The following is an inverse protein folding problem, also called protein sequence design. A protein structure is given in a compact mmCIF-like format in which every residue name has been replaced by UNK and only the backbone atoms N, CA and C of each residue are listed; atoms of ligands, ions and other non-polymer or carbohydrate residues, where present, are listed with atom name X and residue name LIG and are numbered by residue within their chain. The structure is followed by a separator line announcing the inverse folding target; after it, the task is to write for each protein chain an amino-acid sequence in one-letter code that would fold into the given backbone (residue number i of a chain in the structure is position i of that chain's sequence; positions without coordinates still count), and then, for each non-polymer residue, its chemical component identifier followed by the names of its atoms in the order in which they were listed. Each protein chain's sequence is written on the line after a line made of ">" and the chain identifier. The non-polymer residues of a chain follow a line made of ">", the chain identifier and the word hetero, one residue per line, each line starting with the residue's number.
data_IF_875816480552
#
_entry.id   IF_875816480552
#
_cell.length_a   1.000
_cell.length_b   1.000
_cell.length_c   1.000
_cell.angle_alpha   90.00
_cell.angle_beta   90.00
_cell.angle_gamma   90.00
#
_symmetry.space_group_name_H-M   'P 1'
#
loop_
_entity.id
_entity.type
_entity.pdbx_description
1 polymer ?
#
# COMPACT_ATOMS: atom_id res chain seq x y z
N UNK A 1 35.06 -4.56 12.50
CA UNK A 1 33.96 -5.37 13.23
C UNK A 1 32.80 -4.45 12.95
N UNK A 2 32.66 -5.38 11.87
CA UNK A 2 30.99 -5.43 11.56
C UNK A 2 30.12 -4.68 12.07
N UNK A 3 29.24 -3.64 11.97
CA UNK A 3 28.32 -3.15 13.24
C UNK A 3 27.32 -4.23 12.52
N UNK A 4 26.51 -5.38 13.53
CA UNK A 4 25.28 -5.82 13.87
C UNK A 4 24.19 -5.15 13.57
N UNK A 5 23.83 -5.07 11.99
CA UNK A 5 22.53 -4.71 12.37
C UNK A 5 21.48 -5.52 13.33
N UNK A 6 20.61 -4.97 14.31
CA UNK A 6 19.51 -5.67 14.86
C UNK A 6 18.70 -6.03 14.12
N UNK A 7 18.43 -7.12 13.89
CA UNK A 7 17.15 -7.79 13.10
C UNK A 7 16.15 -6.79 13.54
N UNK A 8 15.30 -5.82 12.39
CA UNK A 8 14.18 -5.03 12.19
C UNK A 8 12.95 -6.24 12.85
N UNK A 9 12.23 -5.96 13.63
CA UNK A 9 11.04 -6.32 14.11
C UNK A 9 10.22 -6.37 13.31
N UNK A 10 9.55 -7.26 13.42
CA UNK A 10 8.21 -7.54 11.92
C UNK A 10 7.42 -6.96 11.84
N UNK A 11 7.04 -5.83 12.80
CA UNK A 11 6.18 -4.91 12.89
C UNK A 11 6.73 -3.78 12.38
N UNK A 12 8.57 -3.33 12.84
CA UNK A 12 9.36 -1.82 11.90
C UNK A 12 9.48 -2.53 10.70
N UNK A 13 9.31 -3.30 9.95
CA UNK A 13 9.33 -4.42 8.55
C UNK A 13 8.06 -3.74 8.00
N UNK A 14 7.11 -3.74 8.00
CA UNK A 14 5.73 -3.62 8.11
C UNK A 14 5.63 -2.43 8.06
N UNK A 15 5.73 -1.02 9.39
CA UNK A 15 5.74 0.13 8.99
C UNK A 15 6.39 0.74 7.71
N UNK A 16 7.96 0.05 7.20
CA UNK A 16 8.44 0.36 5.90
C UNK A 16 7.33 0.62 4.73
N UNK A 17 6.89 -0.77 4.78
CA UNK A 17 5.84 -1.49 3.78
C UNK A 17 4.97 -0.31 3.47
N UNK A 18 4.48 0.19 4.82
CA UNK A 18 3.30 1.13 4.51
C UNK A 18 3.96 2.32 4.17
N UNK A 19 4.96 2.45 4.51
CA UNK A 19 5.64 4.04 3.77
C UNK A 19 5.74 3.98 2.35
N UNK A 20 5.81 3.06 2.09
CA UNK A 20 6.12 2.84 0.58
C UNK A 20 4.58 3.11 0.15
N UNK A 21 3.74 2.55 0.47
CA UNK A 21 2.63 2.62 -0.06
C UNK A 21 1.44 4.18 0.14
N UNK A 22 2.12 4.73 1.01
CA UNK A 22 1.60 6.16 1.16
C UNK A 22 2.87 7.06 0.11
N UNK A 23 3.89 6.83 0.03
CA UNK A 23 4.71 8.18 -0.41
C UNK A 23 4.90 7.55 -1.88
N UNK A 24 4.60 6.59 -2.38
CA UNK A 24 4.54 5.70 -4.17
C UNK A 24 3.37 5.48 -4.90
N UNK A 25 3.03 4.33 -3.98
CA UNK A 25 2.14 3.51 -4.72
C UNK A 25 0.36 4.58 -4.62
N UNK A 26 0.35 5.30 -3.66
CA UNK A 26 -1.16 5.60 -3.85
C UNK A 26 -1.31 6.74 -4.93
N UNK A 27 -0.42 7.22 -4.78
CA UNK A 27 -0.13 8.47 -6.00
C UNK A 27 -0.25 7.91 -7.31
N UNK A 28 0.89 6.61 -7.41
CA UNK A 28 1.97 6.00 -8.55
C UNK A 28 0.42 5.20 -9.15
N UNK A 29 -0.60 4.22 -8.41
CA UNK A 29 -1.37 3.61 -8.88
C UNK A 29 -2.36 4.47 -9.77
N UNK A 30 -3.03 5.01 -9.28
CA UNK A 30 -3.95 5.76 -10.19
C UNK A 30 -3.44 6.82 -11.52
N UNK A 31 -1.70 7.22 -11.66
CA UNK A 31 -1.54 7.93 -12.03
C UNK A 31 -1.26 6.69 -13.46
N UNK A 32 -1.04 5.58 -13.00
CA UNK A 32 -0.56 4.68 -13.74
C UNK A 32 -1.71 3.84 -14.57
N UNK A 33 -3.13 3.86 -14.22
CA UNK A 33 -4.06 3.72 -14.56
C UNK A 33 -4.84 4.16 -15.80
N UNK A 34 -4.48 5.93 -15.24
CA UNK A 34 -4.83 6.58 -16.16
C UNK A 34 -3.83 6.71 -17.43
N UNK A 35 -3.13 7.04 -17.68
CA UNK A 35 -1.71 6.43 -18.27
C UNK A 35 -2.25 5.47 -19.60
N UNK A 36 -2.21 4.51 -18.65
CA UNK A 36 -3.04 2.90 -19.65
C UNK A 36 -4.14 3.39 -20.18
N UNK A 37 -5.09 3.52 -19.20
CA UNK A 37 -6.62 3.60 -20.20
C UNK A 37 -6.38 4.96 -21.15
N UNK A 38 -5.67 5.76 -21.50
CA UNK A 38 -5.67 6.58 -22.45
C UNK A 38 -4.93 5.83 -24.18
N UNK A 39 -3.44 5.10 -23.20
CA UNK A 39 -2.80 4.29 -24.50
C UNK A 39 -3.80 3.42 -25.12
N UNK A 40 -4.55 2.37 -24.29
CA UNK A 40 -5.94 1.91 -24.57
C UNK A 40 -6.96 2.48 -25.78
N UNK A 41 -7.44 3.36 -25.40
CA UNK A 41 -7.80 4.32 -26.00
C UNK A 41 -7.68 4.41 -27.27
N UNK A 42 -6.10 5.04 -26.99
CA UNK A 42 -5.27 5.35 -28.20
C UNK A 42 -5.13 4.16 -29.53
N UNK A 43 -4.64 3.20 -28.94
CA UNK A 43 -4.10 2.10 -29.92
C UNK A 43 -5.81 0.77 -30.29
N UNK A 44 -6.76 0.85 -29.27
CA UNK A 44 -7.75 -0.37 -30.00
C UNK A 44 -9.16 0.22 -29.28
N UNK A 45 -9.00 1.68 -29.50
CA UNK A 45 -10.78 2.24 -29.00
C UNK A 45 -11.39 1.31 -27.96
N UNK A 46 -10.69 1.49 -26.96
CA UNK A 46 -11.55 0.75 -26.01
C UNK A 46 -11.15 1.57 -24.65
N UNK A 47 -12.03 1.53 -23.71
CA UNK A 47 -11.74 2.19 -21.84
C UNK A 47 -12.12 0.61 -21.02
N UNK A 48 -11.06 1.13 -19.91
CA UNK A 48 -12.00 0.23 -18.74
C UNK A 48 -12.45 0.80 -18.13
N UNK A 49 -13.78 -0.20 -17.81
CA UNK A 49 -14.70 0.02 -17.22
C UNK A 49 -14.64 0.78 -15.64
N UNK A 50 -14.82 1.51 -14.95
CA UNK A 50 -14.57 2.41 -13.80
C UNK A 50 -14.19 1.35 -12.88
N UNK A 51 -15.31 0.04 -12.69
CA UNK A 51 -14.67 -0.98 -11.43
C UNK A 51 -13.73 -1.84 -12.11
N UNK A 52 -13.05 -1.47 -13.03
CA UNK A 52 -11.89 -2.39 -13.52
C UNK A 52 -10.49 -2.03 -12.57
N UNK A 53 -10.52 -2.91 -11.47
CA UNK A 53 -9.36 -2.80 -10.73
C UNK A 53 -7.92 -3.85 -10.91
N UNK A 54 -7.27 -4.12 -12.28
CA UNK A 54 -6.24 -4.72 -12.06
C UNK A 54 -5.27 -5.60 -11.97
N UNK A 55 -5.05 -4.41 -11.13
CA UNK A 55 -3.62 -4.22 -9.91
C UNK A 55 -4.01 -4.45 -8.74
N UNK A 56 -3.41 -5.29 -7.65
CA UNK A 56 -3.78 -5.48 -6.08
C UNK A 56 -2.20 -5.94 -5.91
N UNK A 57 -2.74 -5.17 -4.60
CA UNK A 57 -0.86 -5.66 -3.28
C UNK A 57 -0.93 -6.24 -2.43
N UNK A 58 -0.09 -7.06 -2.08
CA UNK A 58 -0.14 -8.09 -0.86
C UNK A 58 1.17 -8.40 -0.43
N UNK A 59 1.20 -8.00 1.10
CA UNK A 59 2.79 -8.00 2.24
C UNK A 59 2.70 -9.48 2.63
N UNK A 60 3.91 -9.50 2.62
CA UNK A 60 4.00 -10.61 3.30
C UNK A 60 4.60 -9.96 4.76
N UNK A 61 5.10 -9.01 4.83
CA UNK A 61 5.43 -8.37 6.23
C UNK A 61 4.52 -8.45 7.29
N UNK A 62 4.79 -9.29 8.54
CA UNK A 62 4.01 -9.87 9.63
C UNK A 62 3.36 -11.12 9.28
N UNK A 63 3.19 -11.53 7.98
CA UNK A 63 2.27 -12.93 8.27
C UNK A 63 3.22 -13.89 8.15
N UNK A 64 4.56 -13.71 7.19
CA UNK A 64 5.70 -14.92 6.55
C UNK A 64 6.14 -15.49 8.16
N UNK A 65 6.05 -16.43 8.44
CA UNK A 65 6.10 -16.94 10.01
C UNK A 65 7.25 -18.33 9.70
N UNK A 66 7.87 -18.71 7.91
CA UNK A 66 8.55 -19.60 7.92
C UNK A 66 10.10 -19.47 8.44
N UNK A 67 10.26 -20.50 9.44
CA UNK A 67 11.62 -20.41 9.80
C UNK A 67 11.74 -19.24 10.61
N UNK A 68 11.21 -18.52 11.31
CA UNK A 68 11.31 -17.13 11.75
C UNK A 68 10.20 -17.08 13.29
N UNK A 69 10.51 -17.52 14.44
CA UNK A 69 9.71 -17.42 15.46
C UNK A 69 9.12 -16.35 16.11
N UNK A 70 10.26 -15.02 15.33
CA UNK A 70 9.66 -13.72 15.93
C UNK A 70 8.40 -13.56 15.38
N UNK A 71 7.71 -13.65 14.72
CA UNK A 71 6.63 -13.99 13.84
C UNK A 71 5.63 -14.53 14.38
N UNK A 72 5.22 -14.14 15.64
CA UNK A 72 3.75 -14.58 16.42
C UNK A 72 2.59 -14.68 15.91
N UNK A 73 1.59 -15.57 16.48
CA UNK A 73 0.15 -14.92 16.12
C UNK A 73 -0.42 -13.80 16.54
N UNK A 74 -0.17 -13.06 17.58
CA UNK A 74 0.36 -11.77 18.53
C UNK A 74 0.32 -10.56 17.50
N UNK A 75 1.84 -10.64 17.34
CA UNK A 75 2.17 -9.99 15.81
C UNK A 75 1.50 -9.56 14.32
N UNK A 76 1.00 -10.94 13.96
CA UNK A 76 -0.13 -10.99 12.68
C UNK A 76 -1.07 -9.99 12.83
N UNK A 77 -1.81 -10.02 13.97
CA UNK A 77 -2.81 -9.65 14.52
C UNK A 77 -2.38 -7.87 14.90
N UNK A 78 -0.96 -7.48 15.53
CA UNK A 78 -0.90 -6.00 15.31
C UNK A 78 -0.51 -5.65 13.81
N UNK A 79 -0.14 -6.23 12.74
CA UNK A 79 0.35 -6.05 11.58
C UNK A 79 -1.19 -5.74 10.56
N UNK A 80 -2.54 -6.81 11.29
CA UNK A 80 -3.36 -6.28 10.38
C UNK A 80 -4.59 -5.46 10.60
N UNK A 81 -4.18 -4.96 12.14
CA UNK A 81 -4.90 -3.99 12.55
C UNK A 81 -4.03 -2.33 12.18
N UNK A 82 -2.93 -2.99 12.19
CA UNK A 82 -2.20 -1.67 11.58
C UNK A 82 -2.49 -1.07 10.12
N UNK A 83 -2.65 -2.27 9.37
CA UNK A 83 -3.15 -2.04 8.02
C UNK A 83 -4.27 -1.35 7.53
N UNK A 84 -5.13 -1.98 8.45
CA UNK A 84 -6.52 -1.40 8.84
C UNK A 84 -6.74 0.15 9.08
N UNK A 85 -5.96 0.36 10.25
CA UNK A 85 -5.84 1.75 10.61
C UNK A 85 -5.23 3.07 9.59
N UNK A 86 -4.28 2.52 8.70
CA UNK A 86 -3.31 3.22 7.86
C UNK A 86 -3.91 3.46 6.81
N UNK A 87 -4.87 2.25 6.39
CA UNK A 87 -5.89 2.17 4.92
C UNK A 87 -6.89 3.22 5.48
N UNK A 88 -7.65 3.92 6.41
CA UNK A 88 -8.45 4.42 7.09
C UNK A 88 -8.17 6.14 7.04
N UNK A 89 -6.58 5.69 7.43
CA UNK A 89 -5.65 7.31 7.55
C UNK A 89 -5.80 8.14 6.11
N UNK A 90 -5.54 7.20 5.03
CA UNK A 90 -4.95 7.68 3.77
C UNK A 90 -6.42 7.96 3.25
N UNK A 91 -7.36 7.13 3.35
CA UNK A 91 -8.86 7.67 2.21
C UNK A 91 -10.01 8.14 3.30
N UNK A 92 -9.32 8.91 4.45
CA UNK A 92 -9.54 10.33 5.09
C UNK A 92 -9.21 11.09 4.72
N UNK A 93 -7.90 11.35 4.70
CA UNK A 93 -7.24 12.64 3.90
C UNK A 93 -7.64 12.77 2.63
N UNK A 94 -8.12 11.90 2.07
CA UNK A 94 -8.73 12.37 0.27
C UNK A 94 -9.88 13.31 0.99
N UNK A 95 -11.05 12.15 1.64
CA UNK A 95 -11.88 12.89 2.20
C UNK A 95 -12.27 14.25 2.39
N UNK A 96 -11.17 14.79 3.64
CA UNK A 96 -11.26 16.12 3.44
C UNK A 96 -10.25 16.86 2.47
N UNK A 97 -9.77 16.32 1.54
CA UNK A 97 -9.12 17.60 0.38
C UNK A 97 -10.67 17.62 -0.34
N UNK A 98 -11.45 17.11 -0.81
CA UNK A 98 -13.01 16.66 -1.24
C UNK A 98 -13.81 18.04 -0.42
N UNK A 99 -13.51 18.15 0.70
CA UNK A 99 -14.74 19.14 1.28
C UNK A 99 -13.85 20.98 1.50
N UNK A 100 -12.62 20.85 1.34
CA UNK A 100 -11.98 21.87 1.73
C UNK A 100 -11.45 22.74 0.54
N UNK A 101 -12.11 22.37 -0.49
CA UNK A 101 -11.51 22.90 -2.35
C UNK A 101 -10.15 22.98 -2.43
N UNK A 102 -9.15 22.67 -1.61
CA UNK A 102 -7.45 22.40 -1.76
C UNK A 102 -7.32 21.01 -2.76
N UNK A 103 -7.46 20.64 -3.70
CA UNK A 103 -6.73 19.50 -4.02
C UNK A 103 -5.46 20.20 -5.06
N UNK A 104 -4.24 19.81 -4.54
CA UNK A 104 -3.18 20.31 -5.47
C UNK A 104 -3.24 19.09 -6.16
#
# INVERSE_FOLDING_TARGET
>A
MKSAKTALAPIDEAKWGFAVVENSLWEGVPAFLREFNEQLENAIDYRLPVEAVPVRFTSWMGGDRDGNPNVTAEITRHVLLLSRWKACDLFTAISRCFGLGTCR
#
